data_IF_906107804176
#
_entry.id   IF_906107804176
#
_cell.length_a   1.000
_cell.length_b   1.000
_cell.length_c   1.000
_cell.angle_alpha   90.00
_cell.angle_beta   90.00
_cell.angle_gamma   90.00
#
_symmetry.space_group_name_H-M   'P 1'
#
loop_
_entity.id
_entity.type
_entity.pdbx_description
1 polymer ?
#
# COMPACT_ATOMS: atom_id res chain seq x y z
N UNK A 1 4.14 -39.96 6.76
CA UNK A 1 2.84 -38.69 5.97
C UNK A 1 3.44 -38.07 4.75
N UNK A 2 2.89 -38.37 4.17
CA UNK A 2 2.69 -37.43 3.07
C UNK A 2 2.00 -36.24 3.11
N UNK A 3 2.32 -35.12 3.71
CA UNK A 3 1.41 -33.99 4.42
C UNK A 3 1.27 -32.91 3.11
N UNK A 4 1.82 -33.07 2.03
CA UNK A 4 1.42 -31.93 1.15
C UNK A 4 0.85 -33.15 -0.07
N UNK A 5 -0.59 -32.69 -0.39
CA UNK A 5 -1.12 -33.61 -1.86
C UNK A 5 -1.23 -32.59 -2.30
N UNK A 6 -0.20 -32.62 -3.57
CA UNK A 6 0.12 -31.49 -4.64
C UNK A 6 -0.88 -30.90 -5.56
N UNK A 7 -1.98 -31.69 -5.48
CA UNK A 7 -3.70 -31.11 -5.65
C UNK A 7 -4.16 -29.88 -4.81
N UNK A 8 -3.82 -30.25 -3.38
CA UNK A 8 -4.58 -29.67 -2.36
C UNK A 8 -3.45 -28.41 -2.65
N UNK A 9 -2.49 -28.16 -2.69
CA UNK A 9 -0.93 -27.44 -2.19
C UNK A 9 -1.64 -26.15 -4.35
N UNK A 10 -2.18 -26.63 -4.93
CA UNK A 10 -2.54 -25.96 -6.65
C UNK A 10 -3.98 -25.15 -5.75
N UNK A 11 -4.32 -26.15 -5.46
CA UNK A 11 -5.75 -25.34 -4.85
C UNK A 11 -5.91 -24.29 -4.04
N UNK A 12 -5.08 -24.34 -2.87
CA UNK A 12 -4.63 -23.49 -1.99
C UNK A 12 -4.12 -22.00 -2.39
N UNK A 13 -3.21 -22.39 -3.77
CA UNK A 13 -2.40 -21.70 -4.30
C UNK A 13 -3.78 -20.40 -5.13
N UNK A 14 -4.68 -21.55 -5.59
CA UNK A 14 -5.43 -20.67 -6.87
C UNK A 14 -6.51 -19.78 -5.51
N UNK A 15 -7.21 -20.63 -4.48
CA UNK A 15 -7.77 -19.89 -3.58
C UNK A 15 -6.89 -18.19 -3.24
N UNK A 16 -5.58 -18.68 -2.73
CA UNK A 16 -4.90 -17.26 -2.12
C UNK A 16 -5.19 -16.12 -3.42
N UNK A 17 -4.94 -16.68 -4.64
CA UNK A 17 -4.85 -15.61 -5.70
C UNK A 17 -6.23 -14.83 -5.44
N UNK A 18 -7.51 -15.89 -5.74
CA UNK A 18 -8.67 -15.07 -5.92
C UNK A 18 -9.19 -14.21 -4.68
N UNK A 19 -8.18 -14.68 -3.32
CA UNK A 19 -8.64 -13.37 -2.28
C UNK A 19 -7.90 -12.34 -2.56
N UNK A 20 -6.53 -12.48 -2.59
CA UNK A 20 -5.83 -11.52 -3.16
C UNK A 20 -6.29 -10.23 -3.95
N UNK A 21 -6.71 -11.40 -5.44
CA UNK A 21 -7.31 -10.07 -6.01
C UNK A 21 -8.46 -9.47 -5.89
N UNK A 22 -9.57 -9.98 -5.38
CA UNK A 22 -10.54 -9.66 -4.58
C UNK A 22 -10.19 -8.36 -3.79
N UNK A 23 -8.94 -8.83 -2.50
CA UNK A 23 -8.81 -7.73 -1.53
C UNK A 23 -8.35 -6.50 -3.03
N UNK A 24 -7.57 -6.91 -3.48
CA UNK A 24 -7.23 -5.30 -4.07
C UNK A 24 -8.31 -4.70 -5.44
N UNK A 25 -9.18 -5.54 -5.67
CA UNK A 25 -10.28 -4.59 -6.21
C UNK A 25 -11.25 -3.98 -5.21
N UNK A 26 -11.45 -4.52 -3.92
CA UNK A 26 -12.49 -3.71 -2.96
C UNK A 26 -11.48 -2.79 -2.43
N UNK A 27 -10.19 -2.79 -2.15
CA UNK A 27 -9.62 -1.52 -1.81
C UNK A 27 -9.62 -0.49 -2.60
N UNK A 28 -9.56 -0.70 -3.95
CA UNK A 28 -9.38 0.14 -5.47
C UNK A 28 -11.32 0.86 -4.91
N UNK A 29 -12.24 0.08 -4.76
CA UNK A 29 -13.39 0.68 -4.67
C UNK A 29 -13.49 1.25 -3.35
N UNK A 30 -12.80 1.23 -2.35
CA UNK A 30 -12.93 2.05 -0.97
C UNK A 30 -12.24 3.15 -1.22
N UNK A 31 -10.93 3.32 -1.53
CA UNK A 31 -10.24 4.49 -2.13
C UNK A 31 -11.30 5.49 -2.88
N UNK A 32 -11.63 4.59 -3.65
CA UNK A 32 -12.82 5.43 -4.78
C UNK A 32 -14.11 5.72 -3.85
N UNK A 33 -14.93 5.21 -3.34
CA UNK A 33 -16.00 5.62 -2.86
C UNK A 33 -16.12 6.18 -1.59
N UNK A 34 -15.33 6.00 -0.53
CA UNK A 34 -14.74 6.74 0.39
C UNK A 34 -13.61 7.47 0.23
N UNK A 35 -12.48 7.24 -0.04
CA UNK A 35 -11.27 8.26 0.55
C UNK A 35 -10.94 9.17 -0.97
N UNK A 36 -11.74 9.65 -1.71
CA UNK A 36 -11.50 10.22 -3.03
C UNK A 36 -10.65 11.50 -2.99
N UNK A 37 -10.80 12.35 -1.98
CA UNK A 37 -10.40 13.38 -2.02
C UNK A 37 -9.16 13.45 -1.36
N UNK A 38 -9.25 12.54 -0.21
CA UNK A 38 -7.94 12.54 0.45
C UNK A 38 -6.73 11.68 -0.62
N UNK A 39 -7.22 10.95 -1.17
CA UNK A 39 -6.57 9.98 -2.26
C UNK A 39 -5.84 10.91 -3.58
N UNK A 40 -7.11 12.03 -3.62
CA UNK A 40 -6.32 13.36 -4.72
C UNK A 40 -5.04 14.03 -3.63
N UNK A 41 -5.45 14.24 -2.64
CA UNK A 41 -4.46 15.20 -1.87
C UNK A 41 -3.27 15.16 -1.76
N UNK A 42 -2.87 13.24 -1.43
CA UNK A 42 -1.84 12.76 -1.44
C UNK A 42 -1.65 12.06 -2.78
N UNK A 43 -1.65 12.73 -3.65
CA UNK A 43 -1.45 12.29 -5.08
C UNK A 43 -1.63 10.85 -5.63
N UNK A 44 -2.40 9.93 -5.22
CA UNK A 44 -2.41 8.60 -5.45
C UNK A 44 -3.12 8.34 -6.67
N UNK A 45 -2.32 7.26 -8.07
CA UNK A 45 -3.08 7.53 -9.07
C UNK A 45 -3.77 6.12 -9.29
N UNK A 46 -4.96 6.41 -8.62
CA UNK A 46 -6.32 5.13 -8.50
C UNK A 46 -6.83 4.85 -9.68
N UNK A 47 -6.72 5.88 -10.61
CA UNK A 47 -6.78 5.71 -12.48
C UNK A 47 -5.75 4.41 -12.84
N UNK A 48 -4.68 4.96 -12.60
CA UNK A 48 -3.45 3.98 -12.85
C UNK A 48 -3.85 2.16 -12.24
N UNK A 49 -3.96 2.54 -10.60
CA UNK A 49 -4.27 1.23 -10.35
C UNK A 49 -5.32 0.41 -11.01
N UNK A 50 -6.39 0.93 -11.27
CA UNK A 50 -7.65 0.22 -12.28
C UNK A 50 -6.90 0.07 -13.49
N UNK A 51 -6.50 0.41 -13.82
CA UNK A 51 -5.78 0.15 -15.24
C UNK A 51 -4.35 -1.30 -15.11
N UNK A 52 -3.26 -0.92 -14.00
CA UNK A 52 -2.89 -2.17 -13.64
C UNK A 52 -3.41 -3.33 -12.94
N UNK A 53 -4.72 -3.58 -12.58
CA UNK A 53 -5.53 -4.50 -12.33
C UNK A 53 -5.99 -5.12 -13.11
N UNK A 54 -6.56 -4.34 -14.57
CA UNK A 54 -7.21 -4.70 -15.88
C UNK A 54 -5.67 -5.22 -16.57
N UNK A 55 -4.93 -5.37 -16.58
CA UNK A 55 -3.21 -6.08 -17.05
C UNK A 55 -2.74 -7.01 -16.38
N UNK A 56 -2.58 -7.29 -14.83
CA UNK A 56 -2.50 -7.93 -14.16
C UNK A 56 -2.89 -9.57 -14.37
N UNK A 57 -2.30 -10.55 -14.77
CA UNK A 57 -2.71 -12.18 -14.74
C UNK A 57 -2.86 -12.69 -13.60
N UNK A 58 -4.03 -13.43 -13.51
CA UNK A 58 -4.20 -14.58 -12.31
C UNK A 58 -3.14 -14.89 -11.60
N UNK A 59 -2.18 -15.08 -12.10
CA UNK A 59 -0.74 -15.93 -11.63
C UNK A 59 0.28 -14.93 -10.82
N UNK A 60 -0.07 -13.58 -11.18
CA UNK A 60 0.47 -12.37 -10.48
C UNK A 60 0.18 -12.18 -8.89
N UNK A 61 -1.31 -12.64 -8.82
CA UNK A 61 -1.64 -12.57 -7.39
C UNK A 61 -1.01 -13.38 -6.21
N UNK A 62 -0.14 -14.01 -6.55
CA UNK A 62 0.51 -15.36 -5.76
C UNK A 62 1.81 -15.04 -5.51
N UNK A 63 2.70 -14.21 -6.64
CA UNK A 63 4.13 -13.64 -6.74
C UNK A 63 4.16 -12.25 -5.51
N UNK A 64 4.94 -12.36 -4.56
CA UNK A 64 5.52 -11.54 -3.10
C UNK A 64 5.62 -10.51 -3.72
N UNK A 65 5.85 -9.99 -4.64
CA UNK A 65 6.16 -8.46 -4.82
C UNK A 65 4.86 -7.41 -4.87
N UNK A 66 3.89 -8.27 -5.91
CA UNK A 66 2.53 -8.02 -5.62
C UNK A 66 1.60 -8.27 -4.55
N UNK A 67 1.88 -9.33 -4.11
CA UNK A 67 1.21 -9.65 -2.72
C UNK A 67 2.00 -8.59 -1.60
N UNK A 68 2.60 -8.46 -1.49
CA UNK A 68 3.21 -7.10 -0.70
C UNK A 68 2.79 -5.55 -0.81
N UNK A 69 2.75 -5.49 -2.38
CA UNK A 69 2.32 -4.43 -2.69
C UNK A 69 0.75 -4.07 -2.10
N UNK A 70 -0.34 -4.91 -2.69
CA UNK A 70 -1.50 -4.88 -2.04
C UNK A 70 -1.63 -4.76 -0.41
N UNK A 71 -0.28 -5.65 0.32
CA UNK A 71 -0.62 -5.38 1.49
C UNK A 71 -0.40 -4.02 2.00
N UNK A 72 0.58 -3.42 1.61
CA UNK A 72 1.02 -1.87 2.00
C UNK A 72 -0.04 -0.67 0.98
N UNK A 73 -1.55 -1.08 0.10
CA UNK A 73 -2.21 -0.55 -0.37
C UNK A 73 -3.16 -1.07 0.84
N UNK A 74 -3.54 -2.14 1.55
CA UNK A 74 -4.28 -2.24 2.69
C UNK A 74 -3.93 -1.42 4.04
N UNK A 75 -3.02 -1.21 3.95
CA UNK A 75 -2.45 -0.76 5.48
C UNK A 75 -3.02 1.01 5.06
N UNK A 76 -2.26 1.40 3.84
CA UNK A 76 -2.77 2.81 3.41
C UNK A 76 -3.96 2.95 3.38
N UNK A 77 -5.10 2.07 2.96
CA UNK A 77 -6.51 2.50 3.14
C UNK A 77 -7.10 2.20 4.64
N UNK A 78 -6.61 1.46 5.63
CA UNK A 78 -6.85 1.51 6.72
C UNK A 78 -6.16 2.89 7.48
N UNK A 79 -5.45 3.25 6.85
CA UNK A 79 -4.47 4.56 7.31
C UNK A 79 -5.32 6.24 7.22
N UNK A 80 -5.90 5.86 6.00
CA UNK A 80 -7.20 6.91 5.53
C UNK A 80 -8.46 6.78 6.33
N UNK A 81 -9.02 5.86 7.06
CA UNK A 81 -9.81 5.73 7.52
C UNK A 81 -9.23 6.06 9.18
N UNK A 82 -8.16 6.13 10.07
CA UNK A 82 -7.43 6.18 11.13
C UNK A 82 -7.65 7.68 11.16
N UNK A 83 -7.05 8.59 9.78
CA UNK A 83 -7.07 9.94 9.80
C UNK A 83 -7.93 10.39 9.57
N UNK A 84 -9.26 9.58 9.28
CA UNK A 84 -10.78 10.63 8.62
C UNK A 84 -11.30 10.03 10.20
N UNK A 85 -11.41 9.33 11.00
CA UNK A 85 -11.66 9.35 12.89
C UNK A 85 -11.08 10.39 13.19
N UNK A 86 -9.64 10.66 13.49
CA UNK A 86 -9.27 11.77 13.55
C UNK A 86 -9.84 12.67 13.58
N UNK A 87 -10.18 13.21 12.30
CA UNK A 87 -10.65 14.49 11.78
C UNK A 87 -11.78 15.04 12.47
N UNK A 88 -12.43 13.97 12.97
CA UNK A 88 -13.68 13.86 13.82
C UNK A 88 -13.48 13.58 15.29
N UNK A 89 -12.77 13.14 15.79
CA UNK A 89 -12.58 13.08 17.05
C UNK A 89 -12.21 14.10 18.07
N UNK A 90 -13.22 14.29 19.11
CA UNK A 90 -12.77 15.45 20.16
C UNK A 90 -11.64 15.05 21.11
N UNK A 91 -11.83 13.89 21.80
CA UNK A 91 -10.90 13.48 22.73
C UNK A 91 -9.67 13.00 21.26
N UNK A 92 -8.42 13.95 21.40
CA UNK A 92 -7.14 13.26 20.83
C UNK A 92 -6.49 13.01 21.58
N UNK A 93 -6.12 13.12 22.49
CA UNK A 93 -5.59 12.41 23.69
C UNK A 93 -5.73 10.75 23.92
N UNK A 94 -7.05 10.41 24.44
CA UNK A 94 -7.30 9.46 24.32
C UNK A 94 -7.14 8.29 22.98
N UNK A 95 -7.55 8.84 21.55
CA UNK A 95 -7.56 8.29 20.86
C UNK A 95 -6.23 7.95 20.28
N UNK A 96 -5.17 8.68 20.66
CA UNK A 96 -3.80 8.45 20.50
C UNK A 96 -3.40 7.53 21.43
N UNK A 97 -4.23 7.07 22.76
CA UNK A 97 -3.90 6.11 23.12
C UNK A 97 -3.90 4.61 22.82
N UNK A 98 -5.41 5.21 22.61
CA UNK A 98 -5.81 3.81 21.85
C UNK A 98 -5.45 3.13 20.36
N UNK A 99 -4.78 4.45 19.53
CA UNK A 99 -4.09 3.69 18.06
C UNK A 99 -2.74 3.59 18.78
N UNK A 100 -1.68 4.11 19.97
CA UNK A 100 -0.83 3.22 19.81
C UNK A 100 -1.07 1.61 20.52
N UNK A 101 -1.76 1.40 20.93
CA UNK A 101 -1.90 0.12 21.26
C UNK A 101 -2.75 -1.07 20.42
N UNK A 102 -3.37 -0.04 19.72
CA UNK A 102 -3.75 -0.79 18.22
C UNK A 102 -2.53 -1.03 17.15
N UNK A 103 -1.75 -0.10 17.41
CA UNK A 103 -0.22 -0.21 16.60
C UNK A 103 0.51 -1.21 17.11
N UNK A 104 0.85 -1.08 18.39
CA UNK A 104 1.36 -2.31 18.84
C UNK A 104 0.92 -3.70 18.73
N UNK A 105 -0.31 -3.93 18.39
CA UNK A 105 -0.81 -5.36 18.44
C UNK A 105 -1.22 -5.92 16.79
N UNK A 106 -0.97 -4.42 16.33
CA UNK A 106 -1.29 -4.97 14.74
C UNK A 106 -0.06 -4.67 13.45
N UNK A 107 0.35 -3.59 13.72
CA UNK A 107 1.74 -3.24 12.98
C UNK A 107 3.01 -3.63 12.61
N UNK A 108 3.57 -5.06 13.87
CA UNK A 108 4.90 -4.87 13.88
C UNK A 108 5.87 -5.39 12.77
N UNK A 109 5.33 -5.03 11.64
CA UNK A 109 6.35 -5.45 10.75
C UNK A 109 6.83 -4.50 9.77
N UNK A 110 6.22 -3.50 9.92
CA UNK A 110 6.10 -2.23 8.81
C UNK A 110 6.74 -0.79 9.45
N UNK A 111 7.52 -0.70 10.76
CA UNK A 111 7.86 0.49 10.94
C UNK A 111 6.89 1.87 11.35
N UNK A 112 5.87 1.39 11.20
CA UNK A 112 4.88 2.60 11.00
C UNK A 112 4.68 3.31 12.49
N UNK A 113 5.22 2.46 13.76
CA UNK A 113 4.65 2.54 15.11
C UNK A 113 6.10 4.03 15.10
N UNK A 114 7.23 3.89 14.69
CA UNK A 114 8.28 5.09 14.95
C UNK A 114 7.59 6.41 14.22
N UNK A 115 7.16 6.30 12.93
CA UNK A 115 6.61 7.50 12.47
C UNK A 115 5.39 8.06 13.05
N UNK A 116 4.71 7.09 13.48
CA UNK A 116 3.41 8.05 14.18
C UNK A 116 3.65 8.14 15.73
N UNK A 117 4.60 7.35 16.08
CA UNK A 117 4.95 7.45 17.69
C UNK A 117 6.36 7.35 17.88
N UNK A 118 6.99 8.60 17.51
CA UNK A 118 8.55 8.47 17.26
C UNK A 118 9.05 8.31 18.79
N UNK A 119 8.33 8.60 20.05
CA UNK A 119 9.18 8.25 21.33
C UNK A 119 8.55 7.20 22.05
N UNK A 120 7.37 6.52 21.52
CA UNK A 120 6.44 5.17 22.11
C UNK A 120 5.83 5.87 22.84
N UNK A 121 5.09 7.09 22.55
CA UNK A 121 4.48 7.60 23.92
C UNK A 121 3.05 8.11 22.91
N UNK A 122 1.59 8.15 23.63
CA UNK A 122 0.98 8.43 22.74
C UNK A 122 0.40 10.08 23.17
N UNK A 123 1.09 10.72 21.67
CA UNK A 123 1.30 11.90 21.48
C UNK A 123 0.41 12.00 20.82
N UNK A 124 -1.03 12.87 20.98
CA UNK A 124 -2.31 13.62 20.06
C UNK A 124 -1.30 14.77 19.79
N UNK A 125 0.02 15.49 20.26
CA UNK A 125 -0.29 16.61 19.35
C UNK A 125 0.61 16.53 17.70
N UNK A 126 0.37 17.07 17.05
CA UNK A 126 0.96 16.71 15.76
C UNK A 126 0.48 15.50 15.49
N UNK A 127 -0.24 14.22 15.42
CA UNK A 127 -0.71 13.21 15.57
C UNK A 127 -0.93 13.22 13.76
N UNK A 128 -2.30 13.82 13.58
CA UNK A 128 -2.63 14.47 12.68
C UNK A 128 -1.84 14.57 11.40
N UNK A 129 -0.55 15.20 11.42
CA UNK A 129 0.50 15.53 10.76
C UNK A 129 1.42 14.58 10.72
N UNK A 130 1.80 13.21 11.51
CA UNK A 130 2.41 12.52 11.05
C UNK A 130 1.68 11.23 10.88
N UNK A 131 0.05 11.24 11.01
CA UNK A 131 -0.53 10.29 9.78
C UNK A 131 -0.27 10.41 8.74
N UNK A 132 -0.65 11.96 7.83
CA UNK A 132 -1.37 12.33 6.83
C UNK A 132 0.42 12.16 5.82
N UNK A 133 1.42 12.43 6.76
CA UNK A 133 2.89 12.43 6.21
C UNK A 133 2.99 10.95 6.02
N UNK A 134 3.06 9.79 6.99
CA UNK A 134 2.87 8.32 6.84
C UNK A 134 1.96 7.57 5.39
N UNK A 135 0.57 8.38 5.30
CA UNK A 135 -0.03 7.80 4.12
C UNK A 135 0.39 8.72 2.80
N UNK A 136 1.11 9.76 2.70
CA UNK A 136 2.05 10.26 1.76
C UNK A 136 2.99 9.52 1.61
N UNK A 137 3.97 9.09 2.36
CA UNK A 137 4.80 8.30 2.02
C UNK A 137 4.25 6.80 1.25
N UNK A 138 3.38 6.36 2.15
CA UNK A 138 2.78 4.60 1.69
C UNK A 138 1.93 5.13 0.07
N UNK A 139 1.71 5.99 0.00
CA UNK A 139 1.01 6.38 -1.53
C UNK A 139 1.82 6.84 -2.40
N UNK A 140 3.10 7.64 -2.07
CA UNK A 140 4.57 7.68 -2.82
C UNK A 140 5.08 5.81 -3.17
N UNK A 141 5.68 5.04 -2.21
CA UNK A 141 5.36 3.77 -2.63
C UNK A 141 4.59 2.72 -3.20
N UNK A 142 3.77 2.92 -2.56
CA UNK A 142 2.82 2.22 -3.54
C UNK A 142 2.83 2.42 -5.22
N UNK A 143 2.93 4.12 -5.30
CA UNK A 143 2.96 4.89 -6.67
C UNK A 143 4.33 3.70 -7.67
N UNK A 144 5.47 4.44 -7.12
CA UNK A 144 6.22 3.53 -7.65
C UNK A 144 6.79 2.24 -7.59
N UNK A 145 6.57 1.67 -7.24
CA UNK A 145 6.43 -0.11 -7.01
C UNK A 145 5.69 -0.72 -8.18
N UNK A 146 3.96 0.26 -7.96
CA UNK A 146 3.47 -0.48 -9.53
C UNK A 146 3.73 0.33 -11.15
N UNK A 147 4.96 0.66 -10.66
CA UNK A 147 5.47 1.36 -12.31
C UNK A 147 6.30 0.19 -12.24
N UNK A 148 6.93 -0.31 -11.74
CA UNK A 148 7.71 -1.69 -12.16
C UNK A 148 6.63 -3.66 -11.83
N UNK A 149 5.33 -3.15 -11.38
CA UNK A 149 4.45 -4.46 -12.02
C UNK A 149 4.72 -4.29 -13.20
N UNK A 150 4.40 -3.55 -13.86
CA UNK A 150 4.01 -3.70 -15.24
C UNK A 150 4.38 -2.41 -15.83
N UNK A 151 5.56 -1.96 -16.54
CA UNK A 151 5.91 -0.74 -17.02
C UNK A 151 5.06 -0.38 -18.30
N UNK A 152 4.79 -1.59 -19.26
CA UNK A 152 3.82 -1.45 -20.18
C UNK A 152 2.62 -0.92 -20.60
N UNK A 153 2.37 -1.28 -18.89
CA UNK A 153 1.03 -0.67 -18.93
C UNK A 153 1.06 0.75 -18.02
N UNK A 154 2.07 1.13 -17.43
CA UNK A 154 2.46 2.83 -16.87
C UNK A 154 2.60 3.78 -18.18
N UNK A 155 3.51 3.35 -19.17
CA UNK A 155 3.61 3.81 -20.56
C UNK A 155 1.99 3.96 -21.46
N UNK A 156 1.10 3.61 -21.36
CA UNK A 156 -0.25 3.13 -22.18
C UNK A 156 -0.86 3.76 -21.40
N UNK A 157 -0.85 3.53 -20.37
CA UNK A 157 -2.07 4.73 -19.36
C UNK A 157 -1.59 6.07 -19.03
N UNK A 158 -0.11 6.90 -19.41
CA UNK A 158 0.71 7.99 -19.62
C UNK A 158 0.11 8.65 -21.19
N UNK A 159 0.03 7.85 -21.67
CA UNK A 159 -0.41 7.77 -23.52
C UNK A 159 -1.56 8.36 -23.83
N UNK A 160 -2.50 7.70 -22.70
CA UNK A 160 -3.98 7.63 -22.79
C UNK A 160 -4.80 8.92 -22.06
N UNK A 161 -3.75 9.37 -20.95
CA UNK A 161 -3.98 10.84 -20.32
C UNK A 161 -3.38 11.36 -21.28
N UNK A 162 -3.00 11.90 -22.19
CA UNK A 162 -2.09 12.80 -23.19
C UNK A 162 -0.81 13.00 -22.02
N UNK A 163 -0.43 12.62 -21.49
CA UNK A 163 0.77 13.61 -20.46
C UNK A 163 1.83 13.34 -20.58
N UNK A 164 2.75 14.47 -21.18
CA UNK A 164 3.94 13.87 -21.56
C UNK A 164 5.06 13.85 -20.42
N UNK A 165 5.15 13.57 -18.86
CA UNK A 165 5.69 13.31 -18.49
C UNK A 165 5.25 12.83 -17.20
N UNK A 166 5.59 11.69 -16.41
CA UNK A 166 4.93 11.81 -15.29
C UNK A 166 6.09 11.98 -13.92
N UNK A 167 6.24 12.73 -13.39
CA UNK A 167 7.43 12.76 -12.18
C UNK A 167 6.94 12.10 -10.86
N UNK A 168 7.16 11.16 -10.71
CA UNK A 168 6.89 10.15 -9.45
C UNK A 168 8.13 10.45 -8.51
N UNK A 169 8.26 10.66 -7.28
CA UNK A 169 9.24 11.23 -6.16
C UNK A 169 9.99 9.96 -5.87
N UNK A 170 11.49 9.96 -6.57
CA UNK A 170 12.23 8.62 -5.70
C UNK A 170 12.92 8.90 -4.23
N UNK A 171 12.45 7.91 -3.43
CA UNK A 171 13.45 8.14 -2.25
C UNK A 171 13.87 7.07 -2.47
N UNK A 172 15.42 7.04 -2.26
CA UNK A 172 16.44 6.64 -2.37
C UNK A 172 17.02 5.71 -1.03
N UNK A 173 16.91 6.45 -0.06
CA UNK A 173 16.85 6.79 1.81
C UNK A 173 17.39 5.36 2.05
N UNK A 174 16.00 4.37 1.51
CA UNK A 174 15.50 2.95 2.39
C UNK A 174 15.99 1.73 1.24
N UNK A 175 16.41 1.77 0.18
CA UNK A 175 16.39 1.10 -0.26
C UNK A 175 17.82 0.69 -1.05
N UNK A 176 18.99 1.36 -0.41
CA UNK A 176 20.34 0.75 -0.42
C UNK A 176 20.72 -0.09 0.26
N UNK A 177 20.27 -1.23 0.98
CA UNK A 177 21.10 -2.03 1.11
C UNK A 177 20.20 -3.17 1.12
N UNK A 178 19.32 -3.16 0.21
CA UNK A 178 18.88 -4.72 -0.07
C UNK A 178 19.52 -4.66 -1.62
N UNK A 179 20.28 -4.88 -1.85
CA UNK A 179 20.98 -5.16 -2.98
C UNK A 179 20.53 -6.31 -3.61
N UNK A 180 19.13 -6.77 -4.39
CA UNK A 180 19.06 -7.96 -5.22
C UNK A 180 20.44 -7.66 -6.04
N UNK A 181 20.64 -8.97 -6.19
CA UNK A 181 22.41 -9.50 -6.90
C UNK A 181 22.30 -9.26 -8.06
N UNK A 182 23.19 -8.31 -8.82
CA UNK A 182 22.85 -7.76 -9.95
C UNK A 182 23.14 -8.66 -10.90
N UNK A 183 21.98 -9.08 -11.53
CA UNK A 183 21.94 -9.94 -12.98
C UNK A 183 22.52 -9.24 -13.55
N UNK A 184 23.68 -9.00 -14.31
CA UNK A 184 24.28 -8.75 -15.49
C UNK A 184 23.11 -8.84 -16.89
N UNK A 185 23.01 -8.20 -17.55
CA UNK A 185 22.26 -7.82 -18.49
C UNK A 185 23.87 -8.31 -19.14
N UNK A 186 24.09 -9.41 -20.36
CA UNK A 186 24.54 -9.71 -21.23
C UNK A 186 23.83 -9.82 -22.41
#
# INVERSE_FOLDING_TARGET
>A
MLLLNLQRLAQLRDEFRLSMRQLFVDLCREVHAHHADLARELGLPTGFFDSLHSSLKPKAYSNWKVVGWIETLNDLVYLLDVLRQLQSEQDRPEFAAQLLDECQEKFFEHGYLDDLFPTGRPQARGLEKRLFALCRRLAQELTREALWLDPAVAVKWLRQRKMRRWDVPGILSDNFERSEIAGTVS
#
